data_IF_906559413101
#
_entry.id   IF_906559413101
#
_cell.length_a   1.000
_cell.length_b   1.000
_cell.length_c   1.000
_cell.angle_alpha   90.00
_cell.angle_beta   90.00
_cell.angle_gamma   90.00
#
_symmetry.space_group_name_H-M   'P 1'
#
loop_
_entity.id
_entity.type
_entity.pdbx_description
1 polymer ?
#
# COMPACT_ATOMS: atom_id res chain seq x y z
N UNK A 1 10.91 23.22 -10.26
CA UNK A 1 10.94 22.06 -9.03
C UNK A 1 10.73 20.78 -10.68
N UNK A 2 11.83 20.34 -10.94
CA UNK A 2 11.95 19.29 -11.65
C UNK A 2 11.49 18.16 -10.74
N UNK A 3 10.05 17.43 -10.65
CA UNK A 3 9.20 16.41 -10.17
C UNK A 3 9.48 14.87 -10.93
N UNK A 4 10.92 14.61 -10.65
CA UNK A 4 10.78 13.50 -11.21
C UNK A 4 10.51 12.18 -10.35
N UNK A 5 9.72 11.61 -11.28
CA UNK A 5 8.93 9.96 -10.56
C UNK A 5 9.77 8.62 -10.74
N UNK A 6 9.74 8.00 -10.01
CA UNK A 6 10.02 6.69 -10.79
C UNK A 6 9.01 5.44 -11.14
N UNK A 7 9.51 4.60 -11.24
CA UNK A 7 8.74 3.22 -12.24
C UNK A 7 8.99 2.42 -11.58
N UNK A 8 8.08 1.53 -10.48
CA UNK A 8 8.71 0.29 -10.29
C UNK A 8 7.37 -1.18 -10.31
N UNK A 9 8.06 -2.03 -11.36
CA UNK A 9 6.82 -2.69 -11.45
C UNK A 9 5.51 -2.49 -11.87
N UNK A 10 5.59 -1.09 -13.20
CA UNK A 10 4.58 -0.19 -13.72
C UNK A 10 3.82 0.61 -12.85
N UNK A 11 4.20 0.61 -11.26
CA UNK A 11 3.59 1.63 -10.50
C UNK A 11 4.61 2.94 -10.04
N UNK A 12 4.07 4.10 -10.46
CA UNK A 12 5.03 5.75 -10.29
C UNK A 12 4.95 5.89 -9.00
N UNK A 13 5.78 6.27 -8.53
CA UNK A 13 6.41 7.12 -7.18
C UNK A 13 6.86 8.33 -6.87
N UNK A 14 6.90 8.64 -6.11
CA UNK A 14 7.87 9.72 -5.52
C UNK A 14 9.23 9.69 -5.45
N UNK A 15 10.45 9.99 -6.21
CA UNK A 15 11.78 9.68 -6.47
C UNK A 15 12.71 9.69 -5.15
N UNK A 16 11.97 10.68 -4.76
CA UNK A 16 13.02 11.11 -3.83
C UNK A 16 12.22 10.44 -2.14
N UNK A 17 10.90 10.16 -1.95
CA UNK A 17 10.25 9.82 -0.82
C UNK A 17 9.97 7.87 -0.96
N UNK A 18 9.75 7.59 -2.20
CA UNK A 18 9.46 6.57 -2.55
C UNK A 18 7.61 6.61 -2.22
N UNK A 19 6.97 7.58 -1.57
CA UNK A 19 5.62 7.77 -1.77
C UNK A 19 4.60 7.74 -2.87
N UNK A 20 3.72 6.53 -3.37
CA UNK A 20 2.70 7.25 -4.39
C UNK A 20 2.09 8.54 -3.99
N UNK A 21 1.59 8.86 -2.76
CA UNK A 21 1.44 10.30 -2.60
C UNK A 21 2.22 10.70 -1.73
N UNK A 22 3.18 11.77 -2.00
CA UNK A 22 3.60 12.58 -1.54
C UNK A 22 3.81 14.04 -0.54
N UNK A 23 3.10 14.00 0.20
CA UNK A 23 2.69 15.32 0.62
C UNK A 23 4.12 16.55 0.61
N UNK A 24 5.15 16.16 0.50
CA UNK A 24 6.55 16.87 0.62
C UNK A 24 6.74 17.50 -0.42
N UNK A 25 6.35 16.55 -1.52
CA UNK A 25 6.73 16.88 -2.94
C UNK A 25 5.03 17.51 -3.81
N UNK A 26 4.19 17.02 -2.78
CA UNK A 26 2.87 17.41 -3.54
C UNK A 26 2.91 16.93 -5.32
N UNK A 27 2.85 15.06 -4.76
CA UNK A 27 2.83 14.93 -6.04
C UNK A 27 1.25 13.67 -5.63
N UNK A 28 0.77 12.98 -6.21
CA UNK A 28 -0.31 11.99 -6.14
C UNK A 28 -0.36 11.12 -7.28
N UNK A 29 0.17 10.00 -7.13
CA UNK A 29 0.52 8.63 -8.54
C UNK A 29 -0.75 7.60 -8.02
N UNK A 30 -1.76 8.03 -7.15
CA UNK A 30 -3.00 7.32 -6.61
C UNK A 30 -3.65 6.75 -7.78
N UNK A 31 -4.25 7.20 -8.26
CA UNK A 31 -5.38 7.32 -9.25
C UNK A 31 -4.59 6.54 -10.60
N UNK A 32 -3.43 7.24 -11.11
CA UNK A 32 -2.83 6.78 -12.29
C UNK A 32 -2.21 4.75 -11.95
N UNK A 33 -2.25 4.77 -10.59
CA UNK A 33 -1.36 3.41 -10.11
C UNK A 33 -2.95 2.37 -10.01
N UNK A 34 -3.98 3.17 -9.37
CA UNK A 34 -5.03 1.86 -8.91
C UNK A 34 -5.57 2.07 -10.69
N UNK A 35 -5.37 2.63 -11.53
CA UNK A 35 -5.50 2.02 -13.02
C UNK A 35 -5.39 0.85 -13.29
N UNK A 36 -3.86 0.95 -12.95
CA UNK A 36 -2.79 -0.51 -13.44
C UNK A 36 -3.29 -1.27 -12.67
N UNK A 37 -4.60 -1.57 -11.69
CA UNK A 37 -4.78 -2.82 -10.83
C UNK A 37 -5.96 -2.65 -10.47
N UNK A 38 -7.13 -2.02 -11.40
CA UNK A 38 -8.40 -2.13 -11.41
C UNK A 38 -9.48 -3.54 -11.96
N UNK A 39 -8.63 -3.80 -12.78
CA UNK A 39 -9.24 -5.13 -13.18
C UNK A 39 -8.81 -6.62 -13.33
N UNK A 40 -7.52 -6.54 -12.28
CA UNK A 40 -6.88 -7.33 -11.59
C UNK A 40 -7.90 -7.52 -10.13
N UNK A 41 -8.05 -6.57 -9.41
CA UNK A 41 -8.43 -6.26 -7.98
C UNK A 41 -10.32 -6.24 -8.27
N UNK A 42 -10.94 -5.75 -9.41
CA UNK A 42 -12.32 -6.17 -9.61
C UNK A 42 -12.61 -7.30 -9.71
N UNK A 43 -11.70 -8.78 -10.23
CA UNK A 43 -11.90 -10.19 -10.28
C UNK A 43 -12.10 -10.75 -9.18
N UNK A 44 -11.41 -10.09 -7.59
CA UNK A 44 -11.20 -10.49 -6.44
C UNK A 44 -12.76 -10.19 -5.45
N UNK A 45 -13.86 -10.12 -5.89
CA UNK A 45 -15.15 -9.71 -4.93
C UNK A 45 -14.90 -9.25 -3.38
N UNK A 46 -14.60 -10.07 -2.83
CA UNK A 46 -14.44 -10.00 -1.59
C UNK A 46 -13.14 -8.82 -0.88
N UNK A 47 -12.38 -8.72 -1.42
CA UNK A 47 -11.36 -7.92 -0.36
C UNK A 47 -11.85 -6.14 -0.44
N UNK A 48 -12.62 -5.86 -1.35
CA UNK A 48 -12.91 -4.45 -0.99
C UNK A 48 -13.64 -3.58 -0.82
N UNK A 49 -14.60 -3.94 0.32
CA UNK A 49 -15.56 -3.37 0.69
C UNK A 49 -15.77 -2.31 0.37
N UNK A 50 -14.45 -1.65 0.34
CA UNK A 50 -14.63 0.04 0.43
C UNK A 50 -14.01 0.42 -1.22
N UNK A 51 -14.04 1.09 -1.85
CA UNK A 51 -13.20 0.96 -3.09
C UNK A 51 -12.10 1.41 -2.83
N UNK A 52 -11.02 1.24 -4.12
CA UNK A 52 -9.94 1.63 -4.74
C UNK A 52 -9.26 2.85 -3.83
N UNK A 53 -10.03 3.81 -4.44
CA UNK A 53 -9.98 5.22 -3.42
C UNK A 53 -9.58 5.07 -1.89
N UNK A 54 -10.13 4.09 -0.96
CA UNK A 54 -9.73 4.07 0.46
C UNK A 54 -8.72 3.55 0.84
N UNK A 55 -7.87 2.84 -0.02
CA UNK A 55 -6.65 2.15 0.17
C UNK A 55 -5.76 2.61 1.01
N UNK A 56 -4.78 2.04 1.45
CA UNK A 56 -3.47 2.93 2.25
C UNK A 56 -2.33 3.07 1.11
N UNK A 57 -1.97 4.41 0.72
CA UNK A 57 -0.93 4.83 -0.04
C UNK A 57 0.62 4.13 0.25
N UNK A 58 0.79 3.37 -1.24
CA UNK A 58 2.32 2.61 -1.26
C UNK A 58 3.42 3.49 -1.12
N UNK A 59 4.84 2.92 0.17
CA UNK A 59 5.70 3.51 -0.54
C UNK A 59 6.82 2.58 -1.00
N UNK A 60 7.20 2.62 -1.64
CA UNK A 60 8.15 1.71 -2.26
C UNK A 60 9.46 1.36 -2.04
N UNK A 61 9.66 2.16 -1.26
CA UNK A 61 11.36 2.08 -0.31
C UNK A 61 11.13 1.34 0.84
N UNK A 62 9.73 1.33 1.82
CA UNK A 62 9.19 0.40 2.60
C UNK A 62 9.45 -1.02 2.19
N UNK A 63 9.13 -0.94 0.78
CA UNK A 63 9.34 -2.60 0.35
C UNK A 63 10.30 -2.93 -0.26
N UNK A 64 11.36 -2.13 0.16
CA UNK A 64 13.11 -2.55 -0.36
C UNK A 64 13.17 -2.85 -1.71
N UNK A 65 12.36 -1.22 -2.47
CA UNK A 65 13.11 -0.48 -3.73
C UNK A 65 14.50 0.03 -3.69
N UNK A 66 15.29 -0.16 -4.33
CA UNK A 66 16.73 0.28 -4.56
C UNK A 66 16.76 0.74 -5.75
N UNK A 67 17.63 1.74 -5.94
CA UNK A 67 18.53 2.29 -7.42
C UNK A 67 19.27 0.93 -7.92
N UNK A 68 18.65 0.80 -9.63
CA UNK A 68 19.75 -0.93 -10.27
C UNK A 68 20.92 -0.30 -10.62
N UNK A 69 22.10 -1.04 -10.31
CA UNK A 69 23.36 -0.84 -10.04
C UNK A 69 23.96 -0.86 -11.88
N UNK A 70 22.50 -1.46 -12.77
CA UNK A 70 22.98 -1.59 -13.62
C UNK A 70 22.61 -0.78 -14.57
N UNK A 71 21.56 0.13 -14.70
CA UNK A 71 20.18 1.16 -15.20
C UNK A 71 20.32 2.36 -14.13
N UNK A 72 20.50 3.64 -14.64
CA UNK A 72 20.06 4.88 -14.06
C UNK A 72 19.06 5.24 -13.72
N UNK A 73 17.99 4.10 -14.34
CA UNK A 73 16.79 4.80 -14.13
C UNK A 73 15.65 3.99 -13.76
N UNK A 74 16.00 2.51 -13.55
CA UNK A 74 15.76 1.33 -12.99
C UNK A 74 15.52 1.14 -11.82
N UNK A 75 14.87 0.42 -10.92
CA UNK A 75 14.98 -0.02 -9.22
C UNK A 75 14.72 -1.82 -9.31
N UNK A 76 15.34 -2.15 -8.45
CA UNK A 76 15.74 -3.25 -7.57
C UNK A 76 15.24 -3.80 -6.78
N UNK A 77 14.93 -4.84 -6.29
CA UNK A 77 14.35 -5.30 -5.03
C UNK A 77 16.15 -5.44 -4.40
N UNK A 78 16.03 -4.71 -2.92
CA UNK A 78 17.19 -5.47 -2.15
C UNK A 78 17.27 -6.77 -1.93
N UNK A 79 16.17 -7.45 -1.78
CA UNK A 79 16.45 -9.21 -1.55
C UNK A 79 16.84 -9.69 -2.77
N UNK A 80 16.24 -9.66 -4.05
CA UNK A 80 16.50 -10.38 -4.90
C UNK A 80 17.35 -9.70 -6.23
N UNK A 81 17.55 -8.62 -5.79
CA UNK A 81 18.28 -7.63 -7.10
C UNK A 81 17.85 -7.97 -8.02
N UNK A 82 16.57 -8.10 -8.67
CA UNK A 82 15.91 -8.48 -9.67
C UNK A 82 14.96 -6.59 -10.18
N UNK A 83 15.55 -5.97 -11.46
CA UNK A 83 14.90 -5.35 -11.87
C UNK A 83 13.18 -5.83 -11.86
N UNK A 84 12.11 -4.35 -10.92
CA UNK A 84 10.30 -4.44 -11.35
C UNK A 84 10.50 -6.37 -10.84
N UNK A 85 11.17 -6.57 -9.61
CA UNK A 85 10.60 -8.31 -8.95
C UNK A 85 9.36 -8.31 -8.40
N UNK A 86 8.61 -9.12 -9.51
CA UNK A 86 7.70 -9.75 -9.41
C UNK A 86 6.70 -10.16 -8.18
N UNK A 87 8.16 -10.57 -7.29
CA UNK A 87 7.70 -11.32 -6.12
C UNK A 87 7.33 -10.11 -4.90
N UNK A 88 8.41 -9.09 -4.56
CA UNK A 88 8.50 -8.39 -3.92
C UNK A 88 7.86 -7.28 -3.91
N UNK A 89 7.22 -6.71 -5.58
CA UNK A 89 6.82 -5.92 -5.80
C UNK A 89 5.43 -5.88 -6.57
N UNK A 90 4.93 -7.14 -6.22
CA UNK A 90 3.05 -7.58 -6.37
C UNK A 90 2.23 -6.59 -5.77
N UNK A 91 2.06 -5.57 -6.15
CA UNK A 91 1.30 -4.47 -5.50
C UNK A 91 -0.11 -5.32 -5.60
N UNK A 92 -1.14 -5.58 -6.24
CA UNK A 92 -2.17 -6.63 -6.33
C UNK A 92 -1.60 -7.00 -4.61
N UNK A 93 -1.18 -8.08 -4.57
CA UNK A 93 -1.01 -8.74 -3.66
C UNK A 93 -0.61 -8.28 -2.05
N UNK A 94 0.12 -7.30 -1.81
CA UNK A 94 0.76 -6.43 -1.32
C UNK A 94 -1.02 -5.38 -0.34
N UNK A 95 -1.89 -4.64 -1.58
CA UNK A 95 -3.12 -4.11 -1.21
C UNK A 95 -3.67 -5.31 -1.02
N UNK A 96 -4.00 -6.39 -1.07
CA UNK A 96 -5.19 -7.17 -0.56
C UNK A 96 -4.72 -7.61 0.73
N UNK A 97 -3.47 -7.88 1.12
CA UNK A 97 -2.83 -7.89 2.40
C UNK A 97 -3.30 -6.52 3.65
N UNK A 98 -2.68 -5.71 2.89
CA UNK A 98 -2.77 -4.84 3.60
C UNK A 98 -4.38 -4.45 4.04
N UNK A 99 -5.04 -4.26 3.08
CA UNK A 99 -6.74 -4.64 3.40
C UNK A 99 -6.95 -5.26 4.64
N UNK A 100 -6.41 -6.51 4.21
CA UNK A 100 -6.97 -7.88 5.35
C UNK A 100 -7.10 -7.30 6.96
N UNK A 101 -5.56 -6.56 6.72
CA UNK A 101 -5.18 -6.43 8.07
C UNK A 101 -5.62 -5.44 8.54
N UNK A 102 -6.30 -4.25 8.37
CA UNK A 102 -6.94 -3.22 8.60
C UNK A 102 -8.36 -3.60 8.86
N UNK A 103 -9.00 -4.44 8.07
CA UNK A 103 -10.19 -5.41 8.29
C UNK A 103 -10.40 -6.17 9.79
N UNK A 104 -9.10 -6.65 9.85
CA UNK A 104 -8.93 -7.73 11.17
C UNK A 104 -8.74 -6.66 12.48
N UNK A 105 -7.82 -5.65 12.42
CA UNK A 105 -7.38 -4.14 13.33
C UNK A 105 -8.41 -3.66 14.02
N UNK A 106 -9.47 -3.15 13.07
CA UNK A 106 -10.90 -2.25 13.19
C UNK A 106 -11.92 -3.52 14.12
N UNK A 107 -11.72 -5.18 13.49
CA UNK A 107 -13.20 -5.76 14.08
C UNK A 107 -12.26 -5.95 15.65
N UNK A 108 -11.09 -6.07 16.11
CA UNK A 108 -10.60 -6.40 17.23
C UNK A 108 -10.55 -5.06 18.43
N UNK A 109 -10.66 -4.23 17.05
CA UNK A 109 -10.64 -2.70 18.02
C UNK A 109 -12.47 -2.59 18.97
N UNK A 110 -13.03 -2.99 17.83
CA UNK A 110 -14.57 -2.70 18.21
C UNK A 110 -14.92 -4.17 19.11
N UNK A 111 -14.49 -5.12 18.79
CA UNK A 111 -14.30 -6.49 20.08
C UNK A 111 -14.24 -5.46 21.20
N UNK A 112 -12.80 -5.03 21.45
CA UNK A 112 -12.33 -4.55 22.79
C UNK A 112 -12.97 -3.47 23.32
N UNK A 113 -13.17 -2.34 22.42
CA UNK A 113 -14.69 -1.67 23.04
C UNK A 113 -15.95 -2.26 23.79
N UNK A 114 -16.60 -3.13 22.81
CA UNK A 114 -17.54 -3.57 23.58
C UNK A 114 -17.62 -4.65 24.94
N UNK A 115 -16.21 -5.28 24.99
CA UNK A 115 -15.47 -5.62 26.17
C UNK A 115 -16.04 -4.62 27.55
N UNK A 116 -15.14 -3.67 26.83
CA UNK A 116 -14.95 -2.48 28.02
C UNK A 116 -16.09 -1.64 27.90
N UNK A 117 -17.56 -1.82 27.20
CA UNK A 117 -18.34 -1.12 27.57
C UNK A 117 -19.10 -2.15 28.44
N UNK A 118 -18.93 -3.28 28.60
CA UNK A 118 -19.74 -4.75 28.98
C UNK A 118 -18.98 -4.51 30.49
N UNK A 119 -17.82 -4.19 31.18
CA UNK A 119 -17.21 -4.33 31.98
C UNK A 119 -17.34 -3.52 32.89
N UNK A 120 -17.83 -2.19 32.16
CA UNK A 120 -18.65 -0.82 33.23
C UNK A 120 -19.60 -1.54 33.60
N UNK A 121 -20.33 -1.99 33.41
CA UNK A 121 -22.00 -2.40 33.84
C UNK A 121 -22.23 -3.68 35.36
N UNK A 122 -20.54 -4.24 35.60
CA UNK A 122 -20.70 -5.10 36.72
C UNK A 122 -20.01 -4.35 37.89
N UNK A 123 -19.71 -3.15 38.11
CA UNK A 123 -19.21 -2.68 38.78
C UNK A 123 -20.47 -2.06 39.76
N UNK A 124 -22.02 -1.59 39.05
CA UNK A 124 -22.74 -1.12 39.62
C UNK A 124 -23.62 -2.14 40.29
N UNK A 125 -23.34 -3.46 40.78
CA UNK A 125 -24.71 -3.86 41.05
C UNK A 125 -24.25 -4.36 42.28
#
# INVERSE_FOLDING_TARGET
>A
MTTSSILVNKFTFCTKHGDELCNLCSVDHRLTNNVQIEDELNNLEDVFEFGLEERQPINVYAHGAVAAISTEESYECEDHREIDCSQCFNWVHIIQQETQEVAELGSWLERRERWSAVGQFELYR
#
